data_IF_365123481503
#
_entry.id   IF_365123481503
#
_cell.length_a   1.000
_cell.length_b   1.000
_cell.length_c   1.000
_cell.angle_alpha   90.00
_cell.angle_beta   90.00
_cell.angle_gamma   90.00
#
_symmetry.space_group_name_H-M   'P 1'
#
loop_
_entity.id
_entity.type
_entity.pdbx_description
1 polymer ?
#
# COMPACT_ATOMS: atom_id res chain seq x y z
N UNK A 1 1.02 4.39 2.41
CA UNK A 1 1.52 4.52 1.51
C UNK A 1 2.62 3.39 0.79
N UNK A 2 1.78 2.90 -0.48
CA UNK A 2 2.53 1.43 -0.84
C UNK A 2 3.93 1.44 -1.27
N UNK A 3 4.71 3.11 -1.35
CA UNK A 3 5.56 3.17 -1.88
C UNK A 3 6.82 3.18 -0.81
N UNK A 4 6.13 3.54 0.56
CA UNK A 4 7.08 3.53 1.83
C UNK A 4 7.71 2.41 2.21
N UNK A 5 6.46 0.95 1.84
CA UNK A 5 6.26 -0.28 2.50
C UNK A 5 7.78 -1.08 1.29
N UNK A 6 7.83 -0.59 0.09
CA UNK A 6 8.58 -1.03 -1.38
C UNK A 6 10.03 -0.41 -0.73
N UNK A 7 10.34 0.84 -0.05
CA UNK A 7 11.41 1.47 0.29
C UNK A 7 11.79 0.96 1.38
N UNK A 8 10.93 0.50 2.64
CA UNK A 8 11.40 -0.44 3.08
C UNK A 8 11.61 -2.02 3.24
N UNK A 9 11.74 -2.39 2.25
CA UNK A 9 12.23 -4.04 1.85
C UNK A 9 13.49 -3.10 1.09
N UNK A 10 13.54 -3.07 0.19
CA UNK A 10 14.50 -2.16 -0.58
C UNK A 10 15.94 -2.04 0.22
N UNK A 11 15.31 -1.35 1.54
CA UNK A 11 16.19 -0.54 2.52
C UNK A 11 16.51 -2.34 3.44
N UNK A 12 15.68 -2.76 4.13
CA UNK A 12 15.68 -3.81 4.66
C UNK A 12 17.20 -4.74 3.66
N UNK A 13 16.60 -4.94 2.66
CA UNK A 13 17.29 -6.01 2.01
C UNK A 13 18.56 -5.21 1.74
N UNK A 14 18.65 -4.00 1.58
CA UNK A 14 20.16 -3.22 1.79
C UNK A 14 21.17 -3.53 2.89
N UNK A 15 20.37 -3.33 3.83
CA UNK A 15 20.69 -3.56 5.43
C UNK A 15 20.96 -5.12 5.43
N UNK A 16 20.13 -5.68 5.07
CA UNK A 16 21.08 -6.98 5.11
C UNK A 16 22.15 -7.73 4.51
N UNK A 17 22.24 -6.89 3.32
CA UNK A 17 23.43 -7.19 2.59
C UNK A 17 24.79 -6.17 3.15
N UNK A 18 24.62 -5.37 3.92
CA UNK A 18 25.38 -4.72 5.00
C UNK A 18 26.09 -5.44 5.68
N UNK A 19 24.92 -6.38 6.05
CA UNK A 19 25.21 -7.07 7.93
C UNK A 19 26.38 -8.43 7.01
N UNK A 20 26.06 -8.73 5.60
CA UNK A 20 26.78 -9.91 5.20
C UNK A 20 28.20 -9.29 4.62
N UNK A 21 28.27 -7.80 4.72
CA UNK A 21 30.21 -7.70 4.33
C UNK A 21 30.44 -7.23 5.58
N UNK A 22 30.01 -7.03 6.76
CA UNK A 22 30.94 -6.83 7.97
C UNK A 22 31.06 -8.33 8.53
N UNK A 23 31.84 -9.09 8.69
CA UNK A 23 31.95 -10.50 8.70
C UNK A 23 31.36 -10.72 10.47
N UNK A 24 30.08 -11.29 10.33
CA UNK A 24 29.51 -11.99 11.60
C UNK A 24 28.34 -11.24 12.17
N UNK A 25 27.03 -11.56 12.67
CA UNK A 25 26.06 -11.29 13.14
C UNK A 25 26.51 -10.82 14.42
N UNK A 26 27.30 -9.34 14.87
CA UNK A 26 28.08 -8.71 16.20
C UNK A 26 26.83 -7.91 16.13
N UNK A 27 26.60 -7.67 17.75
CA UNK A 27 25.87 -6.90 18.63
C UNK A 27 25.80 -5.45 18.10
N UNK A 28 27.27 -5.16 17.70
CA UNK A 28 27.54 -3.83 16.99
C UNK A 28 27.04 -3.53 15.85
N UNK A 29 26.60 -4.55 14.74
CA UNK A 29 26.54 -4.63 13.42
C UNK A 29 24.76 -4.34 13.53
N UNK A 30 24.14 -5.21 14.70
CA UNK A 30 22.74 -5.50 14.68
C UNK A 30 22.19 -3.97 15.70
N UNK A 31 23.21 -3.11 16.64
CA UNK A 31 23.03 -1.81 16.62
C UNK A 31 23.02 -1.32 15.46
N UNK A 32 23.84 -1.54 14.85
CA UNK A 32 24.12 -0.39 13.37
C UNK A 32 22.88 -0.37 12.68
N UNK A 33 22.29 -1.42 12.76
CA UNK A 33 20.76 -1.25 11.60
C UNK A 33 20.36 -0.65 12.08
N UNK A 34 19.80 -0.04 13.52
CA UNK A 34 19.17 0.44 14.38
C UNK A 34 19.52 1.77 14.40
N UNK A 35 20.74 2.42 13.58
CA UNK A 35 21.09 3.75 13.84
C UNK A 35 20.77 4.69 13.17
N UNK A 36 20.14 5.64 13.84
CA UNK A 36 20.00 7.26 12.90
C UNK A 36 20.69 7.53 11.90
N UNK A 37 21.76 7.27 11.81
CA UNK A 37 23.17 7.36 10.94
C UNK A 37 22.86 6.94 9.36
N UNK A 38 22.56 5.69 9.40
CA UNK A 38 22.24 4.76 8.00
C UNK A 38 20.85 4.90 7.60
N UNK A 39 20.96 5.08 6.64
CA UNK A 39 19.68 5.12 5.77
C UNK A 39 18.55 4.29 5.83
N UNK A 40 18.87 2.90 6.29
CA UNK A 40 17.49 2.28 6.88
C UNK A 40 17.29 2.33 8.39
N UNK A 41 17.90 2.92 9.53
CA UNK A 41 17.27 2.69 10.85
C UNK A 41 16.69 4.32 10.72
N UNK A 42 17.21 5.23 10.05
CA UNK A 42 16.06 6.55 9.60
C UNK A 42 14.75 5.99 9.06
N UNK A 43 14.85 5.23 7.89
CA UNK A 43 12.95 4.82 7.59
C UNK A 43 12.87 3.91 8.13
N UNK A 44 13.02 3.10 8.92
CA UNK A 44 12.17 2.16 9.59
C UNK A 44 11.95 3.22 10.82
N UNK A 45 12.14 4.06 11.54
CA UNK A 45 12.11 4.72 12.46
C UNK A 45 10.71 5.80 12.10
N UNK A 46 11.10 5.93 10.65
CA UNK A 46 9.78 7.50 10.19
C UNK A 46 8.88 6.17 9.87
N UNK A 47 9.00 5.13 10.03
CA UNK A 47 7.97 4.00 8.93
C UNK A 47 6.98 3.70 10.65
N UNK A 48 7.89 3.35 11.57
CA UNK A 48 7.09 3.03 13.17
C UNK A 48 6.26 4.22 13.50
N UNK A 49 6.85 5.54 13.23
CA UNK A 49 6.36 6.69 13.90
C UNK A 49 4.69 6.64 12.79
N UNK A 50 4.84 6.33 11.96
CA UNK A 50 4.03 6.66 11.22
C UNK A 50 2.79 5.41 11.16
N UNK A 51 3.31 4.51 11.38
CA UNK A 51 2.11 3.38 11.99
C UNK A 51 1.65 3.41 13.52
N UNK A 52 2.60 4.14 14.18
CA UNK A 52 1.98 4.80 15.65
C UNK A 52 1.11 5.85 15.60
N UNK A 53 1.26 7.03 14.70
CA UNK A 53 0.47 7.75 14.43
C UNK A 53 -0.70 7.66 13.94
N UNK A 54 -0.82 6.19 12.84
CA UNK A 54 -1.99 5.30 12.01
C UNK A 54 -2.80 5.34 13.31
N UNK A 55 -1.95 4.42 14.29
CA UNK A 55 -2.65 3.46 15.31
C UNK A 55 -3.85 4.87 16.17
N UNK A 56 -2.58 6.20 16.43
CA UNK A 56 -3.47 6.82 17.51
C UNK A 56 -4.68 7.20 17.04
N UNK A 57 -4.75 7.63 16.01
CA UNK A 57 -5.84 8.23 15.21
C UNK A 57 -7.25 7.45 14.81
N UNK A 58 -6.43 5.74 14.40
CA UNK A 58 -7.63 4.92 14.60
C UNK A 58 -8.37 4.61 15.94
N UNK A 59 -7.39 4.39 16.96
CA UNK A 59 -7.84 4.29 18.45
C UNK A 59 -9.01 5.67 19.03
N UNK A 60 -8.95 6.52 18.37
CA UNK A 60 -9.60 8.41 18.52
C UNK A 60 -10.92 8.03 18.04
N UNK A 61 -10.98 7.30 16.81
CA UNK A 61 -12.25 6.91 15.65
C UNK A 61 -12.79 5.90 16.95
N UNK A 62 -12.21 5.00 17.14
CA UNK A 62 -12.78 3.77 18.02
C UNK A 62 -13.76 4.27 18.62
N UNK A 63 -12.82 5.01 19.85
CA UNK A 63 -13.21 6.05 20.80
C UNK A 63 -14.74 7.11 20.52
N UNK A 64 -14.58 7.71 19.49
CA UNK A 64 -15.52 8.31 19.13
C UNK A 64 -17.20 7.43 18.59
N UNK A 65 -16.93 6.20 18.00
CA UNK A 65 -17.99 5.37 17.68
C UNK A 65 -18.36 4.58 18.92
N UNK A 66 -17.91 4.92 20.05
CA UNK A 66 -18.61 3.76 21.26
C UNK A 66 -18.46 2.18 21.34
N UNK A 67 -17.88 1.50 20.14
CA UNK A 67 -17.33 0.20 20.13
C UNK A 67 -16.74 -0.36 20.44
N UNK A 68 -16.85 -1.78 20.89
CA UNK A 68 -15.83 -2.20 21.64
C UNK A 68 -13.97 -2.05 20.99
N UNK A 69 -13.02 -2.33 22.11
CA UNK A 69 -11.98 -1.88 21.50
C UNK A 69 -11.53 -3.47 20.74
N UNK A 70 -12.26 -4.51 20.98
CA UNK A 70 -11.84 -5.62 19.95
C UNK A 70 -12.09 -5.80 18.32
N UNK A 71 -12.61 -4.97 17.42
CA UNK A 71 -13.14 -4.52 16.95
C UNK A 71 -11.36 -3.56 15.90
N UNK A 72 -11.15 -3.06 16.73
CA UNK A 72 -9.69 -2.46 16.01
C UNK A 72 -8.40 -3.32 15.80
N UNK A 73 -8.77 -4.49 16.06
CA UNK A 73 -7.70 -5.59 15.60
C UNK A 73 -7.76 -5.78 14.41
N UNK A 74 -9.17 -6.37 13.59
CA UNK A 74 -9.55 -6.61 12.73
C UNK A 74 -9.22 -5.34 11.35
N UNK A 75 -8.72 -4.00 12.22
CA UNK A 75 -8.56 -3.19 11.26
C UNK A 75 -6.67 -3.20 10.62
N UNK A 76 -6.05 -4.20 11.72
CA UNK A 76 -4.65 -4.87 11.35
C UNK A 76 -4.38 -5.54 9.58
N UNK A 77 -5.28 -6.51 10.19
CA UNK A 77 -5.73 -7.90 8.69
C UNK A 77 -6.15 -6.69 8.33
N UNK A 78 -7.01 -6.21 8.01
CA UNK A 78 -7.89 -5.48 6.47
C UNK A 78 -6.53 -4.42 5.86
N UNK A 79 -6.05 -3.47 6.95
CA UNK A 79 -5.01 -2.65 6.28
C UNK A 79 -3.64 -3.70 5.68
N UNK A 80 -3.15 -4.77 6.09
CA UNK A 80 -2.42 -5.59 5.37
C UNK A 80 -2.41 -6.19 4.41
N UNK A 81 -3.51 -7.00 4.36
CA UNK A 81 -4.53 -7.28 3.19
C UNK A 81 -4.40 -6.33 2.26
N UNK A 82 -5.44 -5.13 2.50
CA UNK A 82 -5.45 -4.18 1.43
C UNK A 82 -3.84 -3.41 0.61
N UNK A 83 -3.61 -3.39 1.34
CA UNK A 83 -2.19 -3.00 1.03
C UNK A 83 -0.91 -4.31 0.06
N UNK A 84 -1.32 -5.14 0.06
CA UNK A 84 -0.55 -6.25 -0.64
C UNK A 84 -1.80 -6.18 -1.98
N UNK A 85 -3.22 -6.51 -1.74
CA UNK A 85 -3.94 -6.56 -3.04
C UNK A 85 -3.42 -5.02 -3.86
N UNK A 86 -2.94 -4.10 -3.39
CA UNK A 86 -2.60 -3.17 -4.09
C UNK A 86 -1.70 -3.15 -5.01
N UNK A 87 -0.62 -3.95 -4.55
CA UNK A 87 0.22 -4.23 -5.33
C UNK A 87 -0.13 -5.13 -6.51
N UNK A 88 -1.15 -6.38 -6.00
CA UNK A 88 -1.19 -7.28 -7.00
C UNK A 88 -2.15 -6.58 -8.17
N UNK A 89 -2.58 -5.50 -7.67
CA UNK A 89 -3.55 -4.72 -8.40
C UNK A 89 -2.35 -3.83 -9.54
N UNK A 90 -1.56 -3.06 -9.09
CA UNK A 90 -0.49 -2.50 -9.70
C UNK A 90 0.25 -3.57 -10.61
N UNK A 91 1.01 -4.28 -10.13
CA UNK A 91 1.41 -5.49 -11.32
C UNK A 91 0.66 -5.79 -12.49
N UNK A 92 -0.98 -6.03 -11.89
CA UNK A 92 -1.69 -6.44 -13.19
C UNK A 92 -2.04 -5.55 -13.80
N UNK A 93 -1.93 -3.77 -13.53
CA UNK A 93 -2.58 -2.89 -14.18
C UNK A 93 -1.18 -2.42 -15.39
N UNK A 94 0.28 -2.47 -14.93
CA UNK A 94 1.16 -2.72 -15.37
C UNK A 94 1.60 -3.37 -16.49
N UNK A 95 1.42 -4.76 -16.39
CA UNK A 95 1.43 -5.77 -16.89
C UNK A 95 0.40 -5.52 -18.09
N UNK A 96 -1.20 -5.04 -17.80
CA UNK A 96 -2.20 -4.85 -19.29
C UNK A 96 -1.36 -3.56 -19.89
N UNK A 97 -1.20 -2.36 -19.45
CA UNK A 97 -0.32 -1.31 -20.16
C UNK A 97 0.74 -1.59 -20.98
N UNK A 98 1.76 -3.07 -20.49
CA UNK A 98 2.64 -3.18 -21.51
C UNK A 98 2.34 -3.89 -22.80
N UNK A 99 1.56 -5.03 -22.72
CA UNK A 99 0.48 -5.72 -23.73
C UNK A 99 -0.34 -4.71 -23.91
N UNK A 100 -0.51 -3.63 -23.93
CA UNK A 100 -1.31 -2.56 -25.02
C UNK A 100 -2.98 -2.84 -25.36
N UNK A 101 -3.51 -3.69 -23.96
CA UNK A 101 -4.79 -3.64 -23.93
C UNK A 101 -5.22 -2.25 -23.26
N UNK A 102 -5.53 -1.09 -24.15
CA UNK A 102 -5.98 0.08 -23.66
C UNK A 102 -7.28 -0.90 -23.10
N UNK A 103 -8.20 -0.72 -22.13
CA UNK A 103 -9.30 -1.23 -21.74
C UNK A 103 -10.16 -0.09 -22.19
N UNK A 104 -10.59 -0.71 -23.19
CA UNK A 104 -11.82 0.19 -24.02
C UNK A 104 -12.83 0.52 -23.13
N UNK A 105 -13.06 1.77 -22.73
CA UNK A 105 -14.16 2.24 -21.88
C UNK A 105 -15.46 1.70 -22.66
N UNK A 106 -16.30 0.76 -22.48
CA UNK A 106 -17.16 0.57 -23.24
C UNK A 106 -17.83 1.40 -23.41
N UNK A 107 -17.83 1.91 -24.55
CA UNK A 107 -18.52 3.24 -25.71
C UNK A 107 -19.86 2.41 -25.74
N UNK A 108 -20.67 2.85 -24.94
CA UNK A 108 -22.38 2.41 -24.91
C UNK A 108 -22.81 2.75 -26.45
N UNK A 109 -22.89 1.96 -27.52
CA UNK A 109 -24.12 2.65 -28.89
C UNK A 109 -24.76 3.22 -28.45
N UNK A 110 -25.02 4.78 -29.14
CA UNK A 110 -26.09 5.09 -28.57
C UNK A 110 -27.28 4.38 -29.66
N UNK A 111 -28.48 3.85 -29.07
CA UNK A 111 -29.10 3.09 -30.23
C UNK A 111 -29.99 3.94 -30.20
N UNK A 112 -30.20 5.72 -30.62
CA UNK A 112 -31.52 6.68 -30.53
C UNK A 112 -32.81 5.99 -31.69
N UNK A 113 -33.06 4.91 -31.37
CA UNK A 113 -34.29 4.60 -32.42
C UNK A 113 -35.21 5.58 -32.44
N UNK A 114 -35.41 6.85 -33.14
CA UNK A 114 -37.10 7.56 -32.87
C UNK A 114 -37.70 7.32 -34.10
N UNK A 115 -38.71 6.25 -33.52
CA UNK A 115 -39.85 6.22 -34.55
C UNK A 115 -40.36 7.44 -35.11
N UNK A 116 -40.14 8.06 -35.71
CA UNK A 116 -41.13 9.49 -36.27
C UNK A 116 -42.57 8.80 -36.73
N UNK A 117 -43.36 9.18 -35.82
CA UNK A 117 -44.74 8.66 -36.06
C UNK A 117 -45.43 9.86 -36.90
N UNK A 118 -45.12 9.34 -37.92
CA UNK A 118 -45.65 10.39 -39.42
C UNK A 118 -47.57 9.84 -39.16
N UNK A 119 -47.79 11.19 -38.02
CA UNK A 119 -49.53 10.62 -38.47
C UNK A 119 -49.33 11.67 -39.74
N UNK A 120 -50.49 10.40 -40.25
CA UNK A 120 -51.18 10.53 -41.87
C UNK A 120 -52.28 11.76 -41.83
N UNK A 121 -52.53 12.64 -42.16
CA UNK A 121 -53.62 13.54 -42.03
C UNK A 121 -54.94 12.75 -42.38
#
# INVERSE_FOLDING_TARGET
APLADIFMLFSLVSGLFSLSEVNGISWTGIAGLFSLHNGFGQVMFYYFLFVFVDMFFAGIAFKMEGEKLSNLIYLFPQRFFWRQLMYFVLFKSVRKAIKGELNTWGTLKRTGGVKEVTTSA
#
